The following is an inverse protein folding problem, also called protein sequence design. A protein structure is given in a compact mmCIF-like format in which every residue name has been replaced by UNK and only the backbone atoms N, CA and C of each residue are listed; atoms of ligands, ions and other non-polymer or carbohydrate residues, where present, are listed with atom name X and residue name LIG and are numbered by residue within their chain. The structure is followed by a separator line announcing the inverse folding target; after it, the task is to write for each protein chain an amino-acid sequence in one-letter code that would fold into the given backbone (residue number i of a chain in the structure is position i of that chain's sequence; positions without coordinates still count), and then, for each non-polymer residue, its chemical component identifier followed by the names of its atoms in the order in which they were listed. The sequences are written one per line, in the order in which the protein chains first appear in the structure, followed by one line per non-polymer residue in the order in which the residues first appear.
data_IF_018155506968
#
_entry.id   IF_018155506968
#
_cell.length_a   1.000
_cell.length_b   1.000
_cell.length_c   1.000
_cell.angle_alpha   90.00
_cell.angle_beta   90.00
_cell.angle_gamma   90.00
#
_symmetry.space_group_name_H-M   'P 1'
#
loop_
_entity.id
_entity.type
_entity.pdbx_description
1 polymer ?
#
# COMPACT_ATOMS: atom_id res chain seq x y z
N UNK A 1 47.84 -24.12 -44.16
CA UNK A 1 48.60 -23.13 -43.09
C UNK A 1 47.45 -21.66 -43.41
N UNK A 2 47.49 -21.37 -44.49
CA UNK A 2 46.72 -19.83 -44.84
C UNK A 2 44.98 -19.94 -43.97
N UNK A 3 44.72 -20.96 -44.67
CA UNK A 3 43.29 -21.55 -44.24
C UNK A 3 42.38 -21.95 -42.40
N UNK A 4 43.96 -22.39 -41.87
CA UNK A 4 43.88 -22.66 -40.35
C UNK A 4 43.83 -21.29 -39.59
N UNK A 5 44.55 -20.37 -40.16
CA UNK A 5 44.40 -18.88 -39.59
C UNK A 5 43.02 -17.83 -39.28
N UNK A 6 42.51 -18.25 -40.92
CA UNK A 6 41.75 -17.51 -41.03
C UNK A 6 40.26 -18.16 -40.48
N UNK A 7 40.15 -19.31 -39.60
CA UNK A 7 39.15 -20.14 -39.34
C UNK A 7 39.38 -20.09 -37.34
N UNK A 8 40.85 -19.66 -36.99
CA UNK A 8 40.94 -19.69 -35.87
C UNK A 8 41.00 -18.10 -35.96
N UNK A 9 40.76 -17.16 -36.53
CA UNK A 9 40.60 -15.55 -36.74
C UNK A 9 38.97 -15.30 -36.16
N UNK A 10 38.10 -16.18 -36.90
CA UNK A 10 36.65 -16.71 -37.21
C UNK A 10 36.16 -17.17 -35.84
N UNK A 11 36.91 -18.11 -35.43
CA UNK A 11 36.37 -18.86 -34.29
C UNK A 11 36.51 -17.93 -32.75
N UNK A 12 37.84 -17.14 -32.74
CA UNK A 12 38.06 -16.18 -31.98
C UNK A 12 36.95 -14.32 -31.64
N UNK A 13 36.60 -14.17 -32.86
CA UNK A 13 35.58 -13.22 -33.40
C UNK A 13 34.23 -14.10 -32.85
N UNK A 14 33.96 -15.23 -33.11
CA UNK A 14 32.55 -15.49 -32.64
C UNK A 14 32.73 -15.91 -31.09
N UNK A 15 33.82 -16.00 -30.45
CA UNK A 15 33.41 -16.25 -29.11
C UNK A 15 33.80 -14.86 -28.41
N UNK A 16 34.04 -14.09 -28.92
CA UNK A 16 34.31 -12.80 -28.49
C UNK A 16 32.79 -12.23 -28.56
N UNK A 17 32.44 -12.21 -29.71
CA UNK A 17 30.81 -11.70 -29.86
C UNK A 17 29.95 -12.83 -28.62
N UNK A 18 29.91 -13.69 -28.39
CA UNK A 18 29.66 -14.60 -27.42
C UNK A 18 29.42 -14.07 -26.00
N UNK A 19 30.56 -13.95 -25.69
CA UNK A 19 31.35 -13.47 -24.37
C UNK A 19 30.20 -12.31 -24.41
N UNK A 20 30.34 -11.08 -25.51
CA UNK A 20 29.89 -9.73 -25.17
C UNK A 20 28.48 -9.75 -25.11
N UNK A 21 27.47 -10.49 -26.05
CA UNK A 21 26.34 -10.84 -25.75
C UNK A 21 25.96 -11.26 -24.28
N UNK A 22 26.45 -12.40 -23.69
CA UNK A 22 26.08 -12.82 -22.54
C UNK A 22 26.44 -11.93 -21.40
N UNK A 23 27.70 -10.80 -21.59
CA UNK A 23 27.69 -9.93 -20.91
C UNK A 23 26.54 -8.64 -20.54
N UNK A 24 26.29 -8.48 -21.74
CA UNK A 24 24.80 -7.68 -22.40
C UNK A 24 23.95 -8.24 -21.56
N UNK A 25 23.56 -9.39 -21.79
CA UNK A 25 21.94 -10.29 -21.53
C UNK A 25 22.32 -10.15 -19.70
N UNK A 26 23.47 -10.37 -19.26
CA UNK A 26 24.18 -10.53 -17.55
C UNK A 26 23.55 -9.33 -17.04
N UNK A 27 23.99 -7.70 -17.47
CA UNK A 27 23.87 -6.48 -17.15
C UNK A 27 22.82 -6.49 -17.31
N UNK A 28 21.84 -6.69 -18.31
CA UNK A 28 20.19 -6.10 -18.69
C UNK A 28 19.46 -6.52 -17.28
N UNK A 29 19.83 -8.42 -17.38
CA UNK A 29 19.30 -8.63 -16.05
C UNK A 29 19.95 -8.45 -14.52
N UNK A 30 20.72 -8.10 -14.47
CA UNK A 30 21.16 -7.42 -13.06
C UNK A 30 20.62 -6.63 -12.84
N UNK A 31 20.34 -5.14 -13.98
CA UNK A 31 19.49 -4.17 -14.24
C UNK A 31 17.52 -4.40 -14.12
N UNK A 32 17.11 -5.38 -14.24
CA UNK A 32 15.59 -5.90 -13.63
C UNK A 32 15.85 -5.98 -12.52
N UNK A 33 16.69 -6.26 -11.35
CA UNK A 33 16.49 -5.78 -9.99
C UNK A 33 16.74 -4.22 -9.97
N UNK A 34 16.31 -3.33 -10.68
CA UNK A 34 16.08 -1.96 -10.42
C UNK A 34 15.50 -1.93 -9.25
N UNK A 35 16.15 -2.10 -7.51
CA UNK A 35 15.58 -1.58 -6.81
C UNK A 35 14.17 -0.47 -6.73
N UNK A 36 12.84 -1.18 -6.44
CA UNK A 36 11.95 -0.20 -6.49
C UNK A 36 12.45 1.13 -5.51
N UNK A 37 13.14 1.61 -5.96
CA UNK A 37 13.22 2.99 -4.61
C UNK A 37 12.35 3.71 -5.05
N UNK A 38 11.27 3.82 -4.28
CA UNK A 38 9.89 5.12 -4.40
C UNK A 38 11.16 6.35 -4.19
N UNK A 39 11.46 6.51 -5.45
CA UNK A 39 11.98 8.32 -5.18
C UNK A 39 11.45 9.08 -4.39
N UNK A 40 11.67 8.95 -3.20
CA UNK A 40 10.72 9.59 -2.20
C UNK A 40 10.28 11.23 -2.89
N UNK A 41 10.45 12.08 -2.51
CA UNK A 41 10.91 13.72 -2.84
C UNK A 41 11.69 13.93 -1.44
N UNK A 42 12.90 14.47 -1.73
CA UNK A 42 14.07 14.57 -0.93
C UNK A 42 13.84 16.22 -0.61
N UNK A 43 13.68 16.49 0.57
CA UNK A 43 14.12 17.43 1.16
C UNK A 43 14.61 18.18 2.46
N UNK A 44 15.74 18.72 1.96
CA UNK A 44 16.72 18.91 3.33
C UNK A 44 17.46 17.82 3.37
N UNK A 45 18.11 17.25 2.60
CA UNK A 45 18.74 15.46 2.83
C UNK A 45 17.80 14.17 3.25
N UNK A 46 16.44 14.02 3.39
CA UNK A 46 15.25 13.45 4.14
C UNK A 46 14.40 12.76 2.86
N UNK A 47 14.56 12.00 3.06
CA UNK A 47 13.51 10.85 2.21
C UNK A 47 11.34 11.34 2.53
N UNK A 48 10.97 11.87 2.33
CA UNK A 48 9.71 12.06 2.51
C UNK A 48 8.72 11.95 1.16
N UNK A 49 7.47 11.36 1.86
CA UNK A 49 6.40 10.74 1.05
C UNK A 49 5.84 12.27 0.80
N UNK A 50 5.32 12.41 -0.63
CA UNK A 50 4.63 13.49 -0.93
C UNK A 50 3.12 13.43 -0.49
N UNK A 51 2.38 14.46 -0.25
CA UNK A 51 1.25 15.01 0.49
C UNK A 51 0.38 14.01 -0.16
N UNK A 52 0.44 13.76 -1.58
CA UNK A 52 -0.45 13.37 -2.43
C UNK A 52 -0.38 11.58 -2.11
N UNK A 53 0.90 11.10 -2.18
CA UNK A 53 1.41 9.72 -1.74
C UNK A 53 0.32 9.26 -0.89
N UNK A 54 0.85 10.24 0.43
CA UNK A 54 0.63 10.14 1.71
C UNK A 54 -1.15 9.94 1.86
N UNK A 55 -1.81 10.50 1.10
CA UNK A 55 -3.34 10.56 0.79
C UNK A 55 -3.93 9.76 0.54
N UNK A 56 -3.11 8.96 -0.57
CA UNK A 56 -3.85 7.86 -1.35
C UNK A 56 -3.34 6.58 -0.28
N UNK A 57 -1.90 6.39 0.38
CA UNK A 57 -2.04 5.44 1.22
C UNK A 57 -2.78 4.96 1.87
N UNK A 58 -3.42 6.71 2.81
CA UNK A 58 -4.20 6.16 4.08
C UNK A 58 -5.40 5.98 3.59
N UNK A 59 -5.75 6.41 2.40
CA UNK A 59 -6.93 6.18 1.85
C UNK A 59 -7.28 4.54 1.09
N UNK A 60 -6.10 4.32 0.95
CA UNK A 60 -6.08 2.81 0.56
C UNK A 60 -6.15 2.05 1.77
N UNK A 61 -5.34 2.04 2.77
CA UNK A 61 -5.70 1.17 4.08
C UNK A 61 -6.49 1.54 4.62
N UNK A 62 -7.92 2.62 4.53
CA UNK A 62 -8.52 2.82 5.54
C UNK A 62 -9.56 2.09 4.40
N UNK A 63 -9.91 2.24 2.82
CA UNK A 63 -10.74 1.02 2.26
C UNK A 63 -10.51 -0.48 2.65
N UNK A 64 -9.01 -1.01 2.69
CA UNK A 64 -8.69 -2.44 2.86
C UNK A 64 -9.47 -2.72 4.53
N UNK A 65 -9.14 -1.66 5.40
CA UNK A 65 -9.61 -2.14 6.95
C UNK A 65 -11.22 -2.09 6.71
N UNK A 66 -12.06 -1.39 6.04
CA UNK A 66 -13.44 -1.33 6.08
C UNK A 66 -14.14 -2.57 5.48
N UNK A 67 -13.19 -3.15 4.27
CA UNK A 67 -13.15 -4.57 3.85
C UNK A 67 -13.55 -5.58 5.00
N UNK A 68 -12.36 -5.38 5.39
CA UNK A 68 -11.58 -6.62 6.36
C UNK A 68 -12.68 -6.63 7.78
N UNK A 69 -13.08 -5.70 7.75
CA UNK A 69 -14.13 -5.36 9.24
C UNK A 69 -15.63 -5.38 8.72
N UNK A 70 -16.10 -5.24 7.91
CA UNK A 70 -16.99 -5.76 7.49
C UNK A 70 -17.23 -7.68 7.28
N UNK A 71 -16.43 -8.03 6.51
CA UNK A 71 -16.26 -9.62 5.82
C UNK A 71 -16.48 -9.83 7.38
N UNK A 72 -15.49 -9.81 8.53
CA UNK A 72 -15.29 -10.03 9.91
C UNK A 72 -16.84 -9.73 10.44
N UNK A 73 -17.52 -8.64 10.69
CA UNK A 73 -19.03 -8.83 11.02
C UNK A 73 -20.08 -9.36 10.33
N UNK A 74 -19.77 -9.55 9.05
CA UNK A 74 -20.19 -10.45 8.06
C UNK A 74 -20.54 -12.13 8.94
N UNK A 75 -19.56 -12.49 9.16
CA UNK A 75 -19.45 -13.80 9.58
C UNK A 75 -19.79 -14.02 10.73
N UNK A 76 -19.55 -12.60 11.93
CA UNK A 76 -19.88 -13.03 13.12
C UNK A 76 -21.54 -13.27 13.35
N UNK A 77 -22.38 -12.39 12.78
CA UNK A 77 -23.64 -11.98 12.47
C UNK A 77 -23.91 -13.77 12.05
N UNK A 78 -23.24 -14.14 10.87
CA UNK A 78 -23.77 -15.48 10.54
C UNK A 78 -23.61 -16.54 12.05
N UNK A 79 -22.86 -16.71 12.04
CA UNK A 79 -22.64 -17.73 13.40
C UNK A 79 -23.30 -17.33 14.21
N UNK A 80 -23.19 -16.07 14.67
CA UNK A 80 -23.65 -16.02 16.06
C UNK A 80 -25.22 -15.13 16.31
N UNK A 81 -26.28 -15.27 15.19
CA UNK A 81 -27.02 -13.92 15.08
C UNK A 81 -28.36 -14.80 15.59
N UNK A 82 -28.47 -15.91 16.45
CA UNK A 82 -29.21 -16.99 16.88
C UNK A 82 -28.83 -16.99 18.07
N UNK A 83 -28.10 -16.80 18.85
CA UNK A 83 -27.99 -16.21 20.17
C UNK A 83 -28.35 -15.28 20.95
N UNK A 84 -29.45 -15.61 21.67
CA UNK A 84 -30.19 -15.06 22.44
C UNK A 84 -29.44 -13.58 23.22
N UNK A 85 -29.83 -12.38 23.44
CA UNK A 85 -29.17 -11.49 23.75
C UNK A 85 -28.40 -10.69 22.55
N UNK A 86 -27.81 -11.43 21.54
CA UNK A 86 -26.51 -10.22 20.67
C UNK A 86 -28.03 -9.41 19.93
N UNK A 87 -28.78 -10.36 19.59
CA UNK A 87 -29.59 -9.54 18.61
C UNK A 87 -30.12 -8.30 19.09
N UNK A 88 -30.63 -8.76 20.78
CA UNK A 88 -32.20 -7.46 21.36
C UNK A 88 -31.01 -6.38 21.80
N UNK A 89 -29.74 -6.68 21.74
CA UNK A 89 -29.25 -5.31 21.88
C UNK A 89 -29.23 -4.08 20.90
N UNK A 90 -29.71 -3.05 21.63
CA UNK A 90 -29.63 -1.92 20.47
C UNK A 90 -28.43 -1.65 20.19
N UNK A 91 -28.53 -1.11 19.19
CA UNK A 91 -27.01 -0.79 18.49
C UNK A 91 -26.04 -0.10 20.00
N UNK A 92 -24.72 -1.37 19.42
CA UNK A 92 -24.05 -0.72 20.84
C UNK A 92 -23.93 0.63 20.90
N UNK A 93 -23.83 1.23 21.75
CA UNK A 93 -23.02 2.60 21.99
C UNK A 93 -21.80 2.89 21.52
N UNK A 94 -21.64 2.58 20.10
CA UNK A 94 -20.25 3.11 19.61
C UNK A 94 -19.55 4.37 20.46
N UNK A 95 -18.08 3.81 21.38
CA UNK A 95 -17.35 4.46 21.67
C UNK A 95 -17.35 5.70 21.30
N UNK A 96 -17.06 5.91 19.62
CA UNK A 96 -17.20 7.49 18.94
C UNK A 96 -18.18 8.00 19.10
N UNK A 97 -19.47 7.41 19.08
CA UNK A 97 -21.05 8.01 19.29
C UNK A 97 -20.76 9.85 19.74
N UNK A 98 -20.28 10.19 20.26
CA UNK A 98 -19.67 11.42 21.03
C UNK A 98 -18.76 12.58 20.24
N UNK A 99 -18.34 11.85 19.43
CA UNK A 99 -16.80 12.93 18.52
C UNK A 99 -18.18 13.78 17.78
N UNK A 100 -17.91 14.69 17.39
CA UNK A 100 -18.32 15.46 16.12
C UNK A 100 -17.91 15.20 14.94
N UNK A 101 -18.59 14.22 14.42
CA UNK A 101 -18.50 13.34 12.86
C UNK A 101 -19.65 14.40 11.85
N UNK A 102 -18.99 15.05 10.65
CA UNK A 102 -19.89 15.22 9.95
C UNK A 102 -21.24 13.88 9.62
N UNK A 103 -22.50 14.05 9.26
CA UNK A 103 -23.17 12.74 9.14
C UNK A 103 -23.56 12.90 7.80
N UNK A 104 -23.52 13.99 6.90
CA UNK A 104 -23.53 13.43 5.59
C UNK A 104 -22.21 14.40 4.38
N UNK A 105 -22.52 14.62 3.16
CA UNK A 105 -21.94 15.05 2.37
C UNK A 105 -21.72 16.47 2.57
N UNK A 106 -23.00 17.17 2.47
CA UNK A 106 -22.73 18.66 2.62
C UNK A 106 -22.15 19.50 3.87
N UNK A 107 -22.43 18.77 5.33
CA UNK A 107 -21.71 19.05 6.62
C UNK A 107 -20.07 18.68 5.99
N UNK A 108 -19.59 17.48 5.78
CA UNK A 108 -18.41 17.27 5.23
C UNK A 108 -17.68 18.23 4.67
N UNK A 109 -18.49 18.61 3.43
CA UNK A 109 -17.80 19.87 2.69
C UNK A 109 -17.82 21.50 3.10
N UNK A 110 -18.93 21.41 4.01
CA UNK A 110 -18.47 22.63 5.06
C UNK A 110 -17.66 22.57 6.23
N UNK A 111 -17.12 21.78 6.68
CA UNK A 111 -16.06 21.39 7.86
C UNK A 111 -14.86 21.62 7.25
N UNK A 112 -14.11 22.41 7.98
CA UNK A 112 -12.74 22.69 7.84
C UNK A 112 -12.00 21.12 7.61
N UNK A 113 -10.77 21.44 6.73
CA UNK A 113 -10.38 20.18 6.40
C UNK A 113 -9.42 19.49 7.50
N UNK A 114 -8.78 20.66 8.35
CA UNK A 114 -8.38 20.53 10.09
C UNK A 114 -9.04 20.02 10.80
N UNK A 115 -10.39 20.28 10.88
CA UNK A 115 -11.45 19.52 11.92
C UNK A 115 -11.73 18.24 11.36
N UNK A 116 -11.42 17.84 10.08
CA UNK A 116 -12.13 16.43 9.25
C UNK A 116 -10.83 15.61 9.90
N UNK A 117 -9.44 16.24 9.44
CA UNK A 117 -7.94 15.47 9.94
C UNK A 117 -8.46 14.95 11.86
N UNK A 118 -8.91 15.95 12.09
CA UNK A 118 -8.89 16.17 13.67
C UNK A 118 -9.43 14.41 14.30
N UNK A 119 -11.26 14.54 13.56
CA UNK A 119 -11.87 13.68 14.25
C UNK A 119 -11.46 12.53 13.52
N UNK A 120 -10.93 12.38 12.10
CA UNK A 120 -10.08 10.64 11.73
C UNK A 120 -9.18 10.64 12.71
N UNK A 121 -8.41 11.20 13.37
CA UNK A 121 -7.63 10.77 13.81
C UNK A 121 -7.94 10.43 15.75
N UNK A 122 -8.99 11.66 15.75
CA UNK A 122 -9.93 11.19 17.13
C UNK A 122 -10.13 9.37 16.90
N UNK A 123 -11.01 9.26 15.98
CA UNK A 123 -11.39 7.84 15.50
C UNK A 123 -10.96 6.33 15.95
N UNK A 124 -9.55 6.67 15.41
CA UNK A 124 -8.64 6.35 15.32
C UNK A 124 -7.54 5.28 16.86
N UNK A 125 -7.10 6.71 17.30
CA UNK A 125 -6.96 6.95 18.73
C UNK A 125 -8.27 6.15 20.23
N UNK A 126 -9.42 6.32 19.51
CA UNK A 126 -10.34 5.85 20.16
C UNK A 126 -10.69 4.00 20.10
N UNK A 127 -10.22 3.52 18.97
CA UNK A 127 -9.89 2.29 18.63
C UNK A 127 -8.73 1.71 18.72
N UNK A 128 -7.71 2.03 19.41
CA UNK A 128 -6.58 1.85 19.83
C UNK A 128 -6.29 0.46 21.03
N UNK A 129 -7.34 0.95 22.02
CA UNK A 129 -7.25 0.12 23.36
C UNK A 129 -8.54 -1.12 22.96
N UNK A 130 -9.73 -0.99 22.52
CA UNK A 130 -10.15 -1.78 21.94
C UNK A 130 -9.57 -2.96 21.16
N UNK A 131 -8.61 -3.06 20.28
CA UNK A 131 -8.02 -3.40 19.42
C UNK A 131 -6.64 -4.53 20.08
N UNK A 132 -6.03 -3.89 20.84
CA UNK A 132 -4.93 -4.43 21.74
C UNK A 132 -5.31 -5.63 22.19
#
# INVERSE_FOLDING_TARGET
MWSEYQNIYENLNDRRNGILLLLLVNSSLLWKNVASFPMCAMRNGRCFMSFEDTFELAGSLSHNISIEVSELFNEFEKHYSNVSGLRDKSPMRCNTSFLPTPENKEQARLTHYAALLKSGAMILDAWESPLD
#
